data_IF_637612182555
#
_entry.id   IF_637612182555
#
_cell.length_a   1.000
_cell.length_b   1.000
_cell.length_c   1.000
_cell.angle_alpha   90.00
_cell.angle_beta   90.00
_cell.angle_gamma   90.00
#
_symmetry.space_group_name_H-M   'P 1'
#
loop_
_entity.id
_entity.type
_entity.pdbx_description
1 polymer ?
#
# COMPACT_ATOMS: atom_id res chain seq x y z
N UNK A 1 -8.70 -2.80 1.05
CA UNK A 1 -8.46 -4.06 0.11
C UNK A 1 -9.02 -3.73 -1.44
N UNK A 2 -9.06 -2.25 -1.58
CA UNK A 2 -10.27 -1.70 -2.93
C UNK A 2 -9.32 -1.71 -4.44
N UNK A 3 -7.81 -1.39 -4.21
CA UNK A 3 -6.85 -1.64 -5.18
C UNK A 3 -7.03 -2.77 -5.81
N UNK A 4 -6.78 -4.17 -5.80
CA UNK A 4 -5.97 -5.66 -6.12
C UNK A 4 -7.38 -5.89 -6.49
N UNK A 5 -8.74 -5.92 -6.03
CA UNK A 5 -10.03 -6.12 -6.34
C UNK A 5 -10.41 -5.53 -7.20
N UNK A 6 -10.40 -4.32 -7.76
CA UNK A 6 -10.12 -2.98 -8.94
C UNK A 6 -9.46 -3.83 -10.16
N UNK A 7 -7.69 -4.17 -9.48
CA UNK A 7 -7.16 -4.32 -10.82
C UNK A 7 -7.65 -5.91 -11.55
N UNK A 8 -7.79 -6.79 -10.30
CA UNK A 8 -8.48 -7.82 -10.74
C UNK A 8 -9.39 -7.87 -11.36
N UNK A 9 -10.89 -7.42 -11.68
CA UNK A 9 -12.00 -7.71 -11.73
C UNK A 9 -12.24 -7.77 -13.27
N UNK A 10 -11.39 -7.16 -14.12
CA UNK A 10 -11.23 -7.15 -15.26
C UNK A 10 -11.02 -8.37 -16.34
N UNK A 11 -9.96 -9.03 -15.41
CA UNK A 11 -9.46 -10.44 -15.55
C UNK A 11 -10.45 -11.48 -14.97
N UNK A 12 -10.99 -10.84 -13.72
CA UNK A 12 -12.35 -12.00 -13.41
C UNK A 12 -13.26 -12.40 -14.18
N UNK A 13 -13.85 -11.50 -15.00
CA UNK A 13 -14.67 -11.92 -15.88
C UNK A 13 -16.40 -11.84 -15.44
N UNK A 14 -16.64 -11.15 -14.02
CA UNK A 14 -17.32 -11.34 -13.60
C UNK A 14 -17.80 -12.66 -12.22
N UNK A 15 -16.43 -13.09 -12.01
CA UNK A 15 -16.79 -14.58 -11.70
C UNK A 15 -15.53 -14.47 -10.69
N UNK A 16 -15.70 -15.79 -9.43
CA UNK A 16 -14.00 -15.77 -8.61
C UNK A 16 -13.14 -16.11 -9.40
N UNK A 17 -12.28 -15.31 -8.93
CA UNK A 17 -10.61 -15.23 -9.71
C UNK A 17 -9.95 -16.60 -9.02
N UNK A 18 -10.50 -16.82 -7.50
CA UNK A 18 -9.50 -17.48 -6.74
C UNK A 18 -10.39 -18.34 -6.28
N UNK A 19 -10.04 -19.77 -5.74
CA UNK A 19 -10.79 -20.65 -5.44
C UNK A 19 -11.00 -20.91 -3.74
N UNK A 20 -9.70 -19.71 -3.51
CA UNK A 20 -10.10 -19.51 -1.89
C UNK A 20 -9.12 -18.29 -1.78
N UNK A 21 -9.27 -16.99 -1.19
CA UNK A 21 -8.76 -16.56 0.04
C UNK A 21 -8.86 -16.92 1.16
N UNK A 22 -7.32 -16.16 1.72
CA UNK A 22 -6.94 -15.89 3.31
C UNK A 22 -6.61 -14.77 3.71
N UNK A 23 -7.25 -14.40 4.51
CA UNK A 23 -6.92 -13.17 5.62
C UNK A 23 -5.65 -13.40 6.02
N UNK A 24 -4.56 -13.11 6.32
CA UNK A 24 -2.99 -13.33 6.96
C UNK A 24 -2.87 -12.39 8.90
N UNK A 25 -3.37 -10.73 8.02
CA UNK A 25 -3.46 -9.67 8.94
C UNK A 25 -1.62 -9.28 8.74
N UNK A 26 -1.02 -9.66 7.31
CA UNK A 26 0.57 -9.64 7.73
C UNK A 26 1.11 -9.41 6.27
N UNK A 27 1.23 -8.28 5.99
CA UNK A 27 1.63 -8.42 4.43
C UNK A 27 3.20 -8.76 4.24
N UNK A 28 3.83 -8.44 5.01
CA UNK A 28 5.79 -9.19 5.17
C UNK A 28 4.71 -11.03 5.05
N UNK A 29 4.15 -11.32 6.34
CA UNK A 29 3.88 -12.95 5.99
C UNK A 29 3.48 -13.43 4.88
N UNK A 30 2.51 -12.41 4.24
CA UNK A 30 1.90 -12.75 2.53
C UNK A 30 3.02 -13.43 1.62
N UNK A 31 4.25 -11.95 1.67
CA UNK A 31 5.42 -12.19 1.02
C UNK A 31 6.25 -13.62 1.10
N UNK A 32 6.33 -13.94 2.78
CA UNK A 32 6.89 -14.96 3.04
C UNK A 32 6.17 -16.50 2.86
N UNK A 33 4.97 -16.54 2.79
CA UNK A 33 3.96 -17.55 2.06
C UNK A 33 3.99 -17.99 0.64
N UNK A 34 4.01 -16.93 -0.01
CA UNK A 34 3.97 -17.10 -1.71
C UNK A 34 5.65 -17.32 -1.75
N UNK A 35 6.56 -17.31 -1.22
CA UNK A 35 7.90 -17.40 -1.36
C UNK A 35 8.31 -19.32 -1.09
N UNK A 36 7.55 -19.08 -0.12
CA UNK A 36 7.17 -20.90 0.64
C UNK A 36 6.40 -21.49 -1.00
N UNK A 37 5.94 -21.15 -1.71
CA UNK A 37 4.61 -22.28 -2.05
C UNK A 37 3.24 -22.05 -1.49
N UNK A 38 2.89 -21.37 -0.56
CA UNK A 38 1.77 -21.58 0.60
C UNK A 38 0.64 -20.62 -0.21
N UNK A 39 0.97 -20.51 -1.23
CA UNK A 39 -0.29 -19.79 -2.28
C UNK A 39 0.04 -19.18 -3.32
N UNK A 40 -0.88 -18.61 -4.23
CA UNK A 40 -0.48 -18.15 -6.00
C UNK A 40 -0.11 -16.86 -5.74
N UNK A 41 -0.96 -15.87 -5.41
CA UNK A 41 -0.82 -14.23 -5.45
C UNK A 41 -1.22 -13.69 -4.11
N UNK A 42 -0.93 -12.08 -3.83
CA UNK A 42 -0.88 -11.89 -2.84
C UNK A 42 -0.96 -9.98 -3.23
N UNK A 43 -1.37 -9.50 -2.65
CA UNK A 43 -1.43 -7.81 -2.88
C UNK A 43 -0.74 -7.16 -1.48
N UNK A 44 0.62 -6.45 -1.93
CA UNK A 44 1.21 -5.84 -0.82
C UNK A 44 1.68 -4.07 -1.65
N UNK A 45 1.74 -3.64 -0.44
CA UNK A 45 2.67 -1.50 -0.82
C UNK A 45 3.19 -1.83 -1.60
N UNK A 46 4.26 -0.87 -1.64
CA UNK A 46 5.13 -1.14 -2.52
C UNK A 46 6.35 -0.85 -1.48
N UNK A 47 6.30 0.09 -0.53
CA UNK A 47 7.37 0.19 0.88
C UNK A 47 7.31 -1.16 1.18
N UNK A 48 6.35 -1.60 1.83
CA UNK A 48 6.61 -3.47 2.52
C UNK A 48 7.06 -4.58 1.61
N UNK A 49 6.87 -4.26 0.24
CA UNK A 49 7.80 -5.21 -1.39
C UNK A 49 8.94 -4.90 -0.74
N UNK A 50 9.69 -3.45 -0.63
CA UNK A 50 10.55 -2.98 -0.70
C UNK A 50 11.70 -3.27 0.11
N UNK A 51 10.66 -3.14 1.59
CA UNK A 51 11.47 -4.10 2.71
C UNK A 51 11.73 -4.99 3.05
N UNK A 52 10.73 -5.57 2.22
CA UNK A 52 10.73 -7.44 2.46
C UNK A 52 11.73 -8.10 1.18
N UNK A 53 12.48 -7.63 0.13
CA UNK A 53 13.19 -7.94 -0.72
C UNK A 53 14.50 -7.21 0.04
N UNK A 54 14.69 -6.31 0.17
CA UNK A 54 16.04 -5.86 1.24
C UNK A 54 16.24 -6.38 2.50
N UNK A 55 14.99 -7.24 3.59
CA UNK A 55 15.67 -8.06 4.42
C UNK A 55 15.27 -9.55 4.08
N UNK A 56 15.24 -9.69 3.24
CA UNK A 56 15.14 -11.84 2.52
C UNK A 56 15.33 -11.94 1.09
N UNK A 57 16.97 -11.22 0.94
CA UNK A 57 17.78 -11.26 0.18
C UNK A 57 17.03 -12.83 -0.60
N UNK A 58 17.63 -14.10 0.13
CA UNK A 58 17.48 -15.17 -0.04
C UNK A 58 16.02 -15.69 -0.68
N UNK A 59 14.82 -15.03 -0.37
CA UNK A 59 13.67 -15.32 -0.62
C UNK A 59 12.76 -14.26 -1.79
N UNK A 60 13.69 -12.95 -1.99
CA UNK A 60 13.49 -12.32 -3.18
C UNK A 60 13.28 -12.92 -4.31
N UNK A 61 14.13 -13.83 -4.76
CA UNK A 61 14.20 -14.67 -6.15
C UNK A 61 13.01 -15.06 -6.81
N UNK A 62 12.05 -15.71 -5.11
CA UNK A 62 11.70 -16.91 -5.32
C UNK A 62 9.66 -16.20 -5.55
N UNK A 63 9.62 -14.56 -5.64
CA UNK A 63 8.47 -14.09 -5.83
C UNK A 63 9.15 -12.98 -7.25
N UNK A 64 7.63 -12.74 -7.79
CA UNK A 64 7.60 -11.71 -9.24
C UNK A 64 6.38 -10.46 -8.82
N UNK A 65 6.26 -9.18 -9.34
CA UNK A 65 5.90 -8.56 -9.34
C UNK A 65 4.85 -8.77 -11.31
N UNK A 66 3.53 -9.15 -10.63
CA UNK A 66 2.30 -9.74 -11.75
C UNK A 66 2.22 -8.37 -12.37
N UNK A 67 1.60 -7.38 -11.61
CA UNK A 67 1.03 -6.24 -12.13
C UNK A 67 1.29 -5.24 -10.85
N UNK A 68 0.99 -3.86 -11.39
CA UNK A 68 0.98 -2.67 -10.64
C UNK A 68 -0.43 -1.89 -10.19
N UNK A 69 -1.01 -1.86 -9.46
CA UNK A 69 -2.27 -0.90 -9.33
C UNK A 69 -1.95 0.21 -9.94
N UNK A 70 -3.00 1.05 -10.21
CA UNK A 70 -3.03 2.30 -9.81
C UNK A 70 -1.99 3.12 -9.35
N UNK A 71 -1.79 4.19 -9.08
CA UNK A 71 -1.17 5.10 -7.91
C UNK A 71 -1.98 5.58 -7.03
N UNK A 72 -2.02 5.55 -6.30
CA UNK A 72 -3.22 5.71 -4.40
C UNK A 72 -2.39 6.83 -3.67
N UNK A 73 -3.43 7.33 -3.26
CA UNK A 73 -2.72 8.57 -2.04
C UNK A 73 -1.95 7.74 -1.02
N UNK A 74 -0.93 7.72 -0.16
CA UNK A 74 0.16 6.72 0.74
C UNK A 74 -1.21 7.02 2.08
N UNK A 75 -0.79 6.22 2.82
CA UNK A 75 -1.76 6.61 4.40
C UNK A 75 -0.84 7.72 4.74
N UNK A 76 -2.24 8.64 5.28
CA UNK A 76 -2.09 9.66 5.40
C UNK A 76 -1.54 10.10 7.01
N UNK A 77 -0.59 10.75 7.38
CA UNK A 77 -0.54 11.44 9.13
C UNK A 77 -1.34 12.15 8.97
N UNK A 78 -2.63 11.72 10.31
CA UNK A 78 -3.87 12.68 11.26
C UNK A 78 -3.22 13.12 11.93
N UNK A 79 -4.36 14.31 12.36
CA UNK A 79 -4.20 14.65 14.08
C UNK A 79 -5.49 14.50 14.27
N UNK A 80 -6.06 15.14 15.38
CA UNK A 80 -7.20 14.80 16.11
C UNK A 80 -7.50 16.12 15.86
N UNK A 81 -9.19 15.85 15.67
CA UNK A 81 -9.80 17.59 14.74
C UNK A 81 -9.46 18.71 16.50
N UNK A 82 -9.14 18.31 17.88
CA UNK A 82 -9.05 19.15 18.46
C UNK A 82 -7.63 19.84 19.02
N UNK A 83 -7.12 18.96 17.64
CA UNK A 83 -5.42 19.41 17.83
C UNK A 83 -5.56 21.41 17.38
N UNK A 84 -4.95 22.21 18.27
CA UNK A 84 -4.70 23.17 17.66
C UNK A 84 -4.06 23.63 15.95
N UNK A 85 -4.77 24.59 15.25
CA UNK A 85 -4.18 24.66 14.09
C UNK A 85 -2.24 25.01 14.49
N UNK A 86 -2.13 25.94 15.32
CA UNK A 86 -0.63 25.80 15.75
C UNK A 86 -0.02 24.94 15.64
N UNK A 87 -0.18 23.86 16.58
CA UNK A 87 0.15 22.63 17.07
C UNK A 87 0.67 21.55 15.60
N UNK A 88 -0.92 21.80 15.04
CA UNK A 88 -0.61 21.10 12.99
C UNK A 88 0.67 21.68 12.60
N UNK A 89 0.39 23.02 12.58
CA UNK A 89 0.99 23.62 11.62
C UNK A 89 3.22 23.34 11.79
N UNK A 90 3.64 23.55 13.20
CA UNK A 90 4.50 23.04 13.86
C UNK A 90 4.67 21.18 13.40
N UNK A 91 4.03 20.50 13.95
CA UNK A 91 4.12 19.02 13.16
C UNK A 91 4.82 18.93 11.79
N UNK A 92 3.37 19.65 10.82
CA UNK A 92 4.06 19.71 9.54
C UNK A 92 5.30 20.29 8.70
N UNK A 93 5.88 21.24 9.48
CA UNK A 93 7.60 21.90 9.19
C UNK A 93 8.28 20.99 9.89
N UNK A 94 8.14 20.09 10.79
CA UNK A 94 9.16 19.02 11.62
C UNK A 94 9.07 17.86 10.77
N UNK A 95 8.05 17.53 9.92
CA UNK A 95 7.84 16.45 9.19
C UNK A 95 8.58 16.71 7.49
N UNK A 96 8.53 18.12 7.40
CA UNK A 96 8.76 18.46 6.23
C UNK A 96 10.73 18.70 6.39
N UNK A 97 10.99 18.73 7.78
CA UNK A 97 12.80 19.71 8.14
C UNK A 97 12.70 17.71 7.78
N UNK A 98 12.47 16.74 7.84
CA UNK A 98 13.04 15.10 7.81
C UNK A 98 13.44 14.71 6.63
N UNK A 99 12.85 15.76 5.16
CA UNK A 99 12.78 15.36 3.99
C UNK A 99 13.77 15.93 3.55
N UNK A 100 13.95 17.76 4.03
CA UNK A 100 15.21 18.32 3.45
C UNK A 100 16.16 18.90 4.09
N UNK A 101 16.24 18.50 5.53
CA UNK A 101 17.70 18.93 6.00
C UNK A 101 18.39 17.56 5.77
N UNK A 102 20.00 18.23 6.06
CA UNK A 102 20.78 16.63 5.62
C UNK A 102 20.95 16.12 6.74
N UNK A 103 20.98 16.50 7.96
CA UNK A 103 21.39 15.66 9.03
C UNK A 103 20.23 14.25 9.41
N UNK A 104 19.13 14.21 8.38
CA UNK A 104 17.93 13.27 8.75
C UNK A 104 18.33 12.34 7.40
N UNK A 105 19.56 12.48 6.52
CA UNK A 105 19.94 11.78 5.20
C UNK A 105 19.77 9.91 5.56
N UNK A 106 20.65 9.20 6.31
CA UNK A 106 20.41 8.57 6.86
C UNK A 106 19.12 7.45 7.17
N UNK A 107 18.25 8.26 7.96
CA UNK A 107 16.93 8.15 8.06
C UNK A 107 16.04 8.00 7.15
N UNK A 108 15.99 9.11 5.85
CA UNK A 108 15.19 8.95 4.72
C UNK A 108 16.03 7.90 3.95
N UNK A 109 16.96 7.58 3.84
CA UNK A 109 17.48 5.93 3.03
C UNK A 109 17.40 5.11 3.64
N UNK A 110 17.11 5.15 5.09
CA UNK A 110 16.95 3.41 6.13
C UNK A 110 15.09 3.24 5.80
N UNK A 111 14.49 4.66 5.74
CA UNK A 111 12.93 4.59 5.48
C UNK A 111 12.31 4.05 3.91
N UNK A 112 13.44 4.35 2.97
CA UNK A 112 13.02 4.47 1.60
C UNK A 112 12.41 5.88 1.56
N UNK A 113 12.60 7.01 2.37
CA UNK A 113 11.37 8.34 2.09
C UNK A 113 12.25 9.06 1.21
N UNK A 114 11.36 9.69 -0.05
CA UNK A 114 11.89 10.09 -0.64
C UNK A 114 11.49 11.75 -0.53
N UNK A 115 9.87 11.89 -0.22
CA UNK A 115 9.50 13.15 0.36
C UNK A 115 8.44 12.67 1.08
N UNK A 116 7.84 13.68 1.58
CA UNK A 116 6.72 13.83 2.49
C UNK A 116 5.86 15.08 1.67
N UNK A 117 4.76 14.36 1.01
CA UNK A 117 3.92 15.84 0.35
C UNK A 117 2.41 16.03 1.09
N UNK A 118 2.22 17.10 0.91
CA UNK A 118 0.22 17.33 1.23
C UNK A 118 -0.41 16.76 0.13
N UNK A 119 -1.70 15.91 0.11
CA UNK A 119 -2.23 15.45 -0.17
C UNK A 119 -3.43 16.08 -0.14
N UNK A 120 -4.32 16.68 -0.82
CA UNK A 120 -5.44 17.53 -0.70
C UNK A 120 -6.65 15.97 -0.31
N UNK A 121 -7.41 16.08 1.14
CA UNK A 121 -8.25 15.25 1.21
C UNK A 121 -9.30 14.61 0.25
N UNK A 122 -9.44 15.42 -1.17
CA UNK A 122 -10.67 15.22 -1.78
C UNK A 122 -9.87 14.06 -3.32
N UNK A 123 -8.68 13.64 -2.75
CA UNK A 123 -7.83 12.47 -3.69
C UNK A 123 -8.51 11.33 -2.55
N UNK A 124 -8.67 11.18 -1.43
CA UNK A 124 -8.81 9.96 -1.05
C UNK A 124 -10.72 9.16 -1.36
N UNK A 125 -11.26 9.45 -1.50
CA UNK A 125 -12.74 9.28 -1.90
C UNK A 125 -12.67 8.56 -2.93
N UNK A 126 -11.75 8.55 -3.90
CA UNK A 126 -11.37 8.11 -4.96
C UNK A 126 -11.25 6.20 -5.10
N UNK A 127 -10.70 5.95 -3.61
CA UNK A 127 -10.48 4.81 -3.18
C UNK A 127 -11.31 3.77 -2.60
N UNK A 128 -12.63 4.72 -2.89
CA UNK A 128 -14.04 3.78 -2.40
C UNK A 128 -14.52 3.78 -4.40
N UNK A 129 -14.41 4.15 -4.51
CA UNK A 129 -14.70 4.92 -6.29
C UNK A 129 -14.12 3.23 -6.61
N UNK A 130 -13.28 2.73 -6.03
CA UNK A 130 -12.31 1.44 -6.55
C UNK A 130 -13.22 0.17 -6.14
N UNK A 131 -13.89 0.59 -4.80
CA UNK A 131 -14.35 -0.74 -4.35
C UNK A 131 -15.63 -0.65 -5.38
N UNK A 132 -16.50 0.39 -5.60
CA UNK A 132 -17.60 0.17 -6.29
C UNK A 132 -17.65 -0.32 -7.94
N UNK A 133 -16.43 0.29 -8.82
CA UNK A 133 -16.02 -0.12 -9.87
C UNK A 133 -15.94 -1.75 -9.86
N UNK A 134 -15.46 -2.20 -8.75
CA UNK A 134 -15.01 -3.33 -8.72
C UNK A 134 -15.97 -4.13 -8.40
N UNK A 135 -17.44 -3.96 -7.62
CA UNK A 135 -18.42 -4.47 -7.44
C UNK A 135 -19.47 -4.56 -9.15
N UNK A 136 -19.30 -3.64 -9.32
CA UNK A 136 -19.98 -2.95 -10.64
C UNK A 136 -19.32 -4.42 -11.82
N UNK A 137 -18.29 -4.45 -11.86
CA UNK A 137 -17.51 -5.17 -12.94
C UNK A 137 -17.90 -6.80 -11.59
N UNK A 138 -19.06 -7.42 -11.34
CA UNK A 138 -19.34 -8.57 -10.76
C UNK A 138 -18.42 -8.96 -10.03
N UNK A 139 -17.08 -8.23 -9.26
CA UNK A 139 -16.07 -8.40 -8.09
C UNK A 139 -16.28 -8.20 -6.90
N UNK A 140 -16.99 -8.07 -6.08
CA UNK A 140 -17.22 -7.93 -4.66
C UNK A 140 -16.40 -8.21 -3.81
N UNK A 141 -15.64 -9.42 -4.15
CA UNK A 141 -15.07 -10.32 -3.31
C UNK A 141 -13.83 -10.73 -3.90
N UNK A 142 -12.75 -11.40 -3.41
CA UNK A 142 -11.66 -11.48 -3.93
C UNK A 142 -11.76 -13.28 -4.20
N UNK A 143 -12.57 -13.93 -3.41
CA UNK A 143 -13.37 -15.13 -4.12
C UNK A 143 -14.69 -15.36 -3.24
#
# INVERSE_FOLDING_TARGET
>A
MNLPRRALADIAGGGPLFARAVETGSQPGNLDRIARGEGDATAVDCVTYAFWCRHRPEMAPKVRVLARTPPSPAIPSVASIATPAATVAILRAALRSVVHEERYRAIREGLMLADIVDVPEARYPALLDYEREAAALGHPALA
#
